data_IF_468390620570
#
_entry.id   IF_468390620570
#
_cell.length_a   1.000
_cell.length_b   1.000
_cell.length_c   1.000
_cell.angle_alpha   90.00
_cell.angle_beta   90.00
_cell.angle_gamma   90.00
#
_symmetry.space_group_name_H-M   'P 1'
#
loop_
_entity.id
_entity.type
_entity.pdbx_description
1 polymer ?
#
# COMPACT_ATOMS: atom_id res chain seq x y z
N UNK A 1 7.70 13.54 -2.07
CA UNK A 1 7.03 12.65 -2.23
C UNK A 1 7.74 11.74 -2.45
N UNK A 2 7.80 9.91 -1.91
CA UNK A 2 8.64 8.92 -2.22
C UNK A 2 7.70 8.27 -3.14
N UNK A 3 8.81 7.02 -3.71
CA UNK A 3 8.29 6.40 -4.95
C UNK A 3 6.96 4.98 -4.16
N UNK A 4 5.84 5.06 -4.28
CA UNK A 4 5.16 3.93 -3.68
C UNK A 4 5.67 2.58 -4.44
N UNK A 5 5.63 2.04 -3.90
CA UNK A 5 5.53 0.14 -3.90
C UNK A 5 4.32 -0.22 -4.69
N UNK A 6 4.43 -1.57 -5.28
CA UNK A 6 3.65 -2.04 -6.35
C UNK A 6 2.95 -3.13 -5.51
N UNK A 7 1.39 -2.87 -5.61
CA UNK A 7 0.31 -3.34 -5.01
C UNK A 7 0.17 -4.96 -5.92
N UNK A 8 0.16 -6.05 -5.39
CA UNK A 8 -0.24 -7.03 -5.86
C UNK A 8 -1.31 -7.83 -5.95
N UNK A 9 -2.15 -8.58 -6.56
CA UNK A 9 -3.83 -9.11 -6.58
C UNK A 9 -4.84 -8.43 -6.82
N UNK A 10 -4.80 -7.14 -7.13
CA UNK A 10 -5.52 -6.13 -7.21
C UNK A 10 -6.37 -6.15 -9.19
N UNK A 11 -7.43 -6.11 -9.05
CA UNK A 11 -8.31 -6.26 -10.49
C UNK A 11 -7.43 -4.67 -11.52
N UNK A 12 -7.60 -4.99 -12.49
CA UNK A 12 -7.67 -3.75 -13.05
C UNK A 12 -8.70 -3.27 -13.50
N UNK A 13 -8.66 -2.05 -13.92
CA UNK A 13 -9.78 -0.96 -14.44
C UNK A 13 -9.45 -0.16 -15.98
N UNK A 14 -10.65 -0.12 -16.89
CA UNK A 14 -10.22 0.59 -18.10
C UNK A 14 -10.50 1.98 -17.87
N UNK A 15 -10.39 3.14 -17.84
CA UNK A 15 -10.61 4.55 -17.57
C UNK A 15 -9.64 5.33 -19.19
N UNK A 16 -11.31 6.60 -19.27
CA UNK A 16 -10.81 7.29 -20.86
C UNK A 16 -9.72 8.60 -19.47
N UNK A 17 -8.88 8.46 -20.58
CA UNK A 17 -7.37 9.74 -20.09
C UNK A 17 -7.10 10.12 -21.12
N UNK A 18 -7.89 11.33 -21.15
CA UNK A 18 -7.70 12.19 -22.69
C UNK A 18 -7.67 11.97 -23.86
N UNK A 19 -8.45 10.75 -24.30
CA UNK A 19 -9.38 10.14 -25.12
C UNK A 19 -8.81 8.59 -25.12
N UNK A 20 -7.76 8.06 -24.66
CA UNK A 20 -7.00 6.86 -24.27
C UNK A 20 -7.43 6.28 -23.36
N UNK A 21 -8.02 4.82 -23.79
CA UNK A 21 -8.32 4.09 -23.51
C UNK A 21 -7.44 3.05 -22.34
N UNK A 22 -6.98 3.28 -20.83
CA UNK A 22 -5.54 3.32 -20.63
C UNK A 22 -5.96 2.44 -19.54
N UNK A 23 -5.30 0.87 -19.09
CA UNK A 23 -5.37 -0.51 -17.55
C UNK A 23 -4.85 1.04 -16.29
N UNK A 24 -5.75 0.95 -15.59
CA UNK A 24 -5.08 1.06 -13.92
C UNK A 24 -5.40 0.15 -12.98
N UNK A 25 -4.76 -0.01 -12.05
CA UNK A 25 -5.29 -0.68 -11.19
C UNK A 25 -6.55 -0.05 -10.24
N UNK A 26 -7.56 -0.86 -9.81
CA UNK A 26 -8.53 -0.39 -8.59
C UNK A 26 -8.15 0.29 -7.75
N UNK A 27 -6.94 -0.38 -7.22
CA UNK A 27 -6.22 -0.23 -5.76
C UNK A 27 -5.01 0.77 -6.24
N UNK A 28 -5.00 1.96 -5.82
CA UNK A 28 -4.10 2.86 -5.99
C UNK A 28 -3.50 2.99 -4.67
N UNK A 29 -2.11 3.43 -5.07
CA UNK A 29 -0.94 3.57 -3.44
C UNK A 29 -0.19 4.72 -3.84
N UNK A 30 -0.33 5.92 -2.75
CA UNK A 30 0.83 6.95 -2.80
C UNK A 30 1.73 6.66 -1.70
N UNK A 31 2.98 7.37 -1.68
CA UNK A 31 3.76 6.99 -0.58
C UNK A 31 4.55 8.88 0.35
N UNK A 32 4.61 8.68 1.16
CA UNK A 32 5.63 9.96 1.92
C UNK A 32 6.22 9.46 3.14
N UNK A 33 7.16 10.49 3.62
CA UNK A 33 7.56 10.63 4.75
C UNK A 33 6.73 11.63 5.68
N UNK A 34 6.49 11.03 6.72
CA UNK A 34 6.12 11.65 7.95
C UNK A 34 6.71 12.71 8.87
N UNK A 35 6.58 13.49 9.37
CA UNK A 35 7.91 14.17 10.47
C UNK A 35 8.54 13.45 11.63
N UNK A 36 7.39 12.79 12.00
CA UNK A 36 7.64 11.41 13.13
C UNK A 36 8.66 10.22 12.69
N UNK A 37 8.98 10.35 10.96
CA UNK A 37 9.80 9.60 11.06
C UNK A 37 9.29 8.52 9.91
N UNK A 38 7.73 7.60 10.04
CA UNK A 38 7.25 6.96 9.36
C UNK A 38 7.18 7.26 8.25
N UNK A 39 6.93 6.28 7.35
CA UNK A 39 6.30 6.26 6.05
C UNK A 39 4.90 5.64 6.22
N UNK A 40 4.26 6.88 4.89
CA UNK A 40 2.60 6.40 5.42
C UNK A 40 2.41 5.92 3.43
N UNK A 41 1.45 4.87 3.14
CA UNK A 41 0.58 4.49 2.44
C UNK A 41 -0.81 5.01 2.33
N UNK A 42 -1.13 6.08 1.62
CA UNK A 42 -2.33 6.22 1.36
C UNK A 42 -2.96 5.19 0.02
N UNK A 43 -3.91 4.55 0.67
CA UNK A 43 -4.68 3.10 -0.20
C UNK A 43 -5.81 3.56 -0.38
N UNK A 44 -6.21 3.54 -1.92
CA UNK A 44 -7.50 3.45 -1.90
C UNK A 44 -8.35 2.65 -3.41
N UNK A 45 -9.34 2.24 -2.58
CA UNK A 45 -9.95 1.69 -3.65
C UNK A 45 -10.89 2.41 -4.44
N UNK A 46 -10.69 3.02 -5.33
CA UNK A 46 -11.82 2.99 -6.37
C UNK A 46 -12.38 2.68 -7.54
N UNK A 47 -12.19 1.48 -7.16
CA UNK A 47 -12.94 0.16 -7.65
C UNK A 47 -14.29 -0.07 -7.34
N UNK A 48 -14.97 -1.13 -8.39
CA UNK A 48 -17.06 -1.53 -8.27
C UNK A 48 -16.74 -2.69 -6.70
N UNK A 49 -16.07 -3.00 -6.51
CA UNK A 49 -16.05 -4.27 -5.69
C UNK A 49 -14.98 -4.36 -4.53
N UNK A 50 -15.12 -4.63 -4.01
CA UNK A 50 -13.96 -5.31 -2.93
C UNK A 50 -12.68 -5.94 -3.77
N UNK A 51 -11.78 -5.38 -2.88
CA UNK A 51 -10.73 -5.91 -3.66
C UNK A 51 -9.40 -6.37 -2.72
N UNK A 52 -8.58 -7.64 -2.73
CA UNK A 52 -7.62 -8.15 -1.44
C UNK A 52 -6.32 -7.71 -2.03
N UNK A 53 -5.67 -7.25 -1.80
CA UNK A 53 -4.07 -6.49 -1.92
C UNK A 53 -3.64 -8.05 -1.10
N UNK A 54 -3.06 -8.74 -1.98
CA UNK A 54 -2.15 -10.24 -1.97
C UNK A 54 -0.86 -10.03 -1.76
N UNK A 55 -0.13 -8.96 -1.84
CA UNK A 55 1.58 -8.73 -1.86
C UNK A 55 1.03 -7.27 -1.96
N UNK A 56 2.92 -6.74 -1.53
CA UNK A 56 3.36 -5.29 -1.66
C UNK A 56 4.89 -5.92 -2.00
N UNK A 57 5.18 -5.14 -2.99
CA UNK A 57 6.29 -5.22 -3.45
C UNK A 57 7.56 -4.07 -3.53
N UNK A 58 8.05 -3.58 -2.53
CA UNK A 58 8.64 -2.56 -2.43
C UNK A 58 10.64 -2.65 -3.01
N UNK A 59 10.47 -3.45 -3.84
CA UNK A 59 12.02 -3.77 -4.76
C UNK A 59 12.64 -2.39 -5.14
N UNK A 60 11.70 -1.93 -5.82
CA UNK A 60 11.87 -0.64 -6.33
C UNK A 60 12.06 1.02 -5.60
N UNK A 61 11.70 0.12 -4.10
CA UNK A 61 11.65 1.17 -3.10
C UNK A 61 12.79 1.64 -2.33
N UNK A 62 13.96 2.83 -2.85
CA UNK A 62 15.03 2.65 -2.37
C UNK A 62 14.68 3.00 -1.02
N UNK A 63 14.35 3.74 -0.42
CA UNK A 63 13.42 4.20 0.80
C UNK A 63 13.50 3.34 2.07
N UNK A 64 12.96 2.19 1.39
CA UNK A 64 12.72 0.83 2.44
C UNK A 64 13.78 0.34 3.23
N UNK A 65 13.76 0.25 4.83
CA UNK A 65 15.18 -0.23 5.40
C UNK A 65 14.34 -0.97 5.54
N UNK A 66 15.51 -2.20 6.08
CA UNK A 66 15.31 -3.73 6.62
C UNK A 66 15.41 -3.92 8.28
N UNK A 67 15.12 -4.31 9.07
CA UNK A 67 13.76 -5.01 9.49
C UNK A 67 12.65 -3.73 9.33
N UNK A 68 11.46 -4.07 9.33
CA UNK A 68 10.20 -2.93 9.19
C UNK A 68 9.43 -3.45 9.72
N UNK A 69 8.71 -2.55 10.58
CA UNK A 69 7.01 -3.00 10.58
C UNK A 69 6.24 -2.46 9.99
N UNK A 70 4.81 -3.29 9.70
CA UNK A 70 3.77 -2.63 9.01
C UNK A 70 2.53 -2.74 10.24
N UNK A 71 1.88 -1.33 9.89
CA UNK A 71 0.20 -1.83 10.81
C UNK A 71 -0.48 -0.96 9.78
N UNK A 72 -2.05 -1.53 9.37
CA UNK A 72 -2.63 -0.63 8.83
C UNK A 72 -3.90 0.08 9.59
N UNK A 73 -4.22 1.30 9.07
CA UNK A 73 -4.85 2.16 9.39
C UNK A 73 -6.35 2.29 8.95
N UNK A 74 -7.32 2.04 9.40
CA UNK A 74 -8.37 2.41 9.17
C UNK A 74 -8.91 3.79 9.81
N UNK A 75 -10.49 3.90 9.32
CA UNK A 75 -11.69 5.02 10.05
C UNK A 75 -11.56 4.34 11.49
N UNK A 76 -12.00 3.34 12.20
CA UNK A 76 -12.21 2.86 13.24
C UNK A 76 -11.37 1.91 14.06
N UNK A 77 -10.30 1.80 13.09
CA UNK A 77 -8.84 0.53 13.44
C UNK A 77 -7.94 0.36 13.69
N UNK A 78 -7.00 -0.44 13.98
CA UNK A 78 -5.43 -0.43 14.01
C UNK A 78 -5.18 -1.96 14.04
N UNK A 79 -4.17 -2.41 13.00
CA UNK A 79 -4.12 -3.98 12.73
C UNK A 79 -2.88 -3.65 12.06
N UNK A 80 -2.24 -4.73 13.44
CA UNK A 80 -0.62 -5.11 13.08
C UNK A 80 -0.60 -6.00 11.64
N UNK A 81 0.56 -5.89 11.13
CA UNK A 81 0.38 -6.76 10.25
C UNK A 81 1.59 -7.71 10.21
N UNK A 82 3.07 -6.89 10.75
CA UNK A 82 3.98 -7.56 11.40
C UNK A 82 5.59 -7.07 11.19
N UNK A 83 6.58 -7.92 11.75
CA UNK A 83 7.51 -7.56 10.97
C UNK A 83 8.60 -8.60 9.96
N UNK A 84 8.86 -7.26 9.11
CA UNK A 84 9.72 -7.82 7.55
C UNK A 84 10.81 -7.55 7.41
N UNK A 85 11.78 -8.50 6.98
CA UNK A 85 12.98 -8.92 6.50
C UNK A 85 13.15 -8.73 5.04
N UNK A 86 12.19 -8.78 4.41
CA UNK A 86 12.61 -8.71 2.62
C UNK A 86 11.58 -7.80 2.16
N UNK A 87 11.91 -7.21 0.36
CA UNK A 87 11.27 -6.05 0.09
C UNK A 87 9.59 -6.62 -0.41
N UNK A 88 9.79 -7.60 -0.64
CA UNK A 88 8.47 -8.32 -0.99
C UNK A 88 7.95 -9.38 -0.32
N UNK A 89 6.28 -9.11 0.25
CA UNK A 89 5.64 -9.76 1.03
C UNK A 89 4.79 -10.35 0.83
N UNK A 90 4.07 -11.10 1.24
CA UNK A 90 2.41 -11.69 1.00
C UNK A 90 1.19 -11.25 2.03
N UNK A 91 0.26 -10.56 1.40
CA UNK A 91 -0.32 -10.05 2.43
C UNK A 91 -1.83 -10.88 2.13
N UNK A 92 -3.04 -10.32 3.26
CA UNK A 92 -4.69 -10.59 2.56
C UNK A 92 -5.45 -9.50 3.43
N UNK A 93 -4.59 -8.44 2.46
CA UNK A 93 -5.31 -6.88 3.09
C UNK A 93 -6.51 -7.01 2.19
N UNK A 94 -7.75 -6.70 2.73
CA UNK A 94 -9.45 -7.06 1.81
C UNK A 94 -9.53 -5.02 2.36
N UNK A 95 -9.85 -4.36 1.23
CA UNK A 95 -10.00 -2.91 1.05
C UNK A 95 -11.61 -2.80 0.31
N UNK A 96 -12.81 -2.44 1.19
CA UNK A 96 -13.73 -2.01 0.65
C UNK A 96 -13.99 -1.28 -0.27
N UNK A 97 -14.88 -1.22 -1.17
CA UNK A 97 -15.41 -0.55 -2.25
C UNK A 97 -15.62 1.37 -1.82
N UNK A 98 -14.95 1.89 -2.26
CA UNK A 98 -14.18 3.34 -2.32
C UNK A 98 -14.05 3.43 -0.86
N UNK A 99 -13.17 2.73 0.09
CA UNK A 99 -13.10 2.18 1.19
C UNK A 99 -11.59 3.05 1.04
N UNK A 100 -11.17 3.67 1.74
CA UNK A 100 -9.46 4.57 2.05
C UNK A 100 -9.03 4.24 3.36
N UNK A 101 -7.25 3.57 3.31
CA UNK A 101 -6.27 2.72 4.56
C UNK A 101 -5.33 3.62 4.34
N UNK A 102 -4.34 3.47 5.50
CA UNK A 102 -3.55 3.77 5.47
C UNK A 102 -2.49 3.03 5.74
N UNK A 103 -1.41 2.21 5.09
CA UNK A 103 -0.44 1.46 5.59
C UNK A 103 0.87 2.52 5.58
N UNK A 104 0.74 2.19 7.08
CA UNK A 104 1.88 2.58 8.07
C UNK A 104 3.30 1.56 7.91
N UNK A 105 4.77 2.36 7.65
CA UNK A 105 5.67 1.80 7.83
C UNK A 105 6.84 2.33 8.53
N UNK A 106 7.61 1.66 10.03
CA UNK A 106 8.18 1.61 10.66
C UNK A 106 9.23 0.84 10.80
N UNK A 107 10.73 1.74 10.64
CA UNK A 107 11.59 1.15 10.57
C UNK A 107 12.10 0.08 11.88
N UNK A 108 12.47 -0.36 12.10
CA UNK A 108 12.63 -0.79 13.56
C UNK A 108 14.56 -1.14 13.43
N UNK A 109 14.40 -0.39 14.40
CA UNK A 109 16.21 -0.42 15.02
C UNK A 109 16.50 -2.08 15.86
N UNK A 110 17.14 -3.35 15.44
CA UNK A 110 17.55 -4.08 16.15
C UNK A 110 18.49 -3.45 17.40
N UNK A 111 18.52 -3.15 18.66
CA UNK A 111 19.14 -2.89 19.85
C UNK A 111 20.49 -3.95 19.47
#
# INVERSE_FOLDING_TARGET
MLRSPKIEGVSQKKVNFGGQIINVPAVVVGAFKAPNGKIYLPVTNWGKNKETITGIDFSNCKWINLPYQITIVRSDSYQDIGTFNTKRISTDIKIDKGEAIFIVIENVFLE
#
